data_IF_210521357468
#
_entry.id   IF_210521357468
#
_cell.length_a   1.000
_cell.length_b   1.000
_cell.length_c   1.000
_cell.angle_alpha   90.00
_cell.angle_beta   90.00
_cell.angle_gamma   90.00
#
_symmetry.space_group_name_H-M   'P 1'
#
loop_
_entity.id
_entity.type
_entity.pdbx_description
1 polymer ?
#
# COMPACT_ATOMS: atom_id res chain seq x y z
N UNK A 1 0.34 -0.79 -22.59
CA UNK A 1 0.59 0.65 -21.77
C UNK A 1 0.82 -0.48 -20.60
N UNK A 2 2.03 -0.81 -19.53
CA UNK A 2 1.57 -1.16 -18.77
C UNK A 2 1.24 -0.86 -17.25
N UNK A 3 0.37 -1.12 -17.08
CA UNK A 3 -0.54 -0.70 -16.13
C UNK A 3 -0.05 -0.90 -14.57
N UNK A 4 0.98 -1.86 -14.11
CA UNK A 4 0.94 -3.11 -13.65
C UNK A 4 2.48 -2.69 -12.52
N UNK A 5 2.95 -1.69 -13.00
CA UNK A 5 4.20 -1.62 -12.35
C UNK A 5 4.18 -0.04 -11.13
N UNK A 6 3.45 0.98 -11.09
CA UNK A 6 3.59 2.15 -10.59
C UNK A 6 2.89 2.23 -9.31
N UNK A 7 1.75 1.68 -8.48
CA UNK A 7 0.95 1.74 -7.37
C UNK A 7 0.59 0.16 -6.64
N UNK A 8 1.10 -0.79 -5.99
CA UNK A 8 0.87 -1.55 -5.53
C UNK A 8 0.33 -1.10 -3.97
N UNK A 9 0.81 0.01 -3.44
CA UNK A 9 1.26 0.71 -1.69
C UNK A 9 1.70 1.96 -1.99
N UNK A 10 0.80 2.31 -1.40
CA UNK A 10 1.28 4.25 -1.52
C UNK A 10 2.35 4.89 -0.98
N UNK A 11 2.78 3.72 0.00
CA UNK A 11 4.24 3.94 1.21
C UNK A 11 4.41 2.61 0.98
N UNK A 12 4.31 1.36 1.62
CA UNK A 12 5.12 0.26 2.03
C UNK A 12 4.45 -0.99 2.10
N UNK A 13 4.81 -1.56 1.13
CA UNK A 13 4.63 -3.21 0.84
C UNK A 13 5.35 -3.85 1.96
N UNK A 14 4.86 -4.86 2.63
CA UNK A 14 4.95 -6.26 3.35
C UNK A 14 4.71 -7.34 2.45
N UNK A 15 5.34 -8.28 2.29
CA UNK A 15 4.86 -9.60 1.56
C UNK A 15 4.65 -10.56 2.60
N UNK A 16 4.61 -11.74 2.73
CA UNK A 16 4.67 -12.79 3.45
C UNK A 16 4.02 -13.99 2.86
N UNK A 17 3.87 -15.11 3.45
CA UNK A 17 3.58 -16.09 2.59
C UNK A 17 2.25 -16.43 2.81
N UNK A 18 1.44 -16.19 1.49
CA UNK A 18 -0.38 -16.13 1.40
C UNK A 18 -0.30 -14.73 1.00
N UNK A 19 0.25 -13.83 0.93
CA UNK A 19 0.29 -12.56 0.09
C UNK A 19 0.79 -11.68 1.14
N UNK A 20 0.38 -9.76 0.51
CA UNK A 20 1.08 -9.17 0.68
C UNK A 20 -0.26 -8.20 1.45
N UNK A 21 0.98 -6.89 2.60
CA UNK A 21 -0.49 -5.72 2.91
C UNK A 21 0.45 -4.55 2.65
N UNK A 22 0.00 -3.49 2.70
CA UNK A 22 0.04 -2.53 2.20
C UNK A 22 0.53 -1.76 3.86
N UNK A 23 1.62 -0.86 3.89
CA UNK A 23 0.97 0.04 5.40
C UNK A 23 1.51 1.67 5.22
N UNK A 24 1.19 2.11 5.61
CA UNK A 24 1.05 3.82 5.76
C UNK A 24 2.16 4.37 6.79
N UNK A 25 2.81 4.87 6.28
CA UNK A 25 4.29 5.28 7.64
C UNK A 25 4.03 6.42 8.55
N UNK A 26 2.54 6.41 8.34
CA UNK A 26 1.40 6.57 10.01
C UNK A 26 2.08 8.52 10.27
N UNK A 27 3.52 8.85 9.67
CA UNK A 27 4.20 9.90 10.03
C UNK A 27 3.25 11.68 10.38
N UNK A 28 1.98 11.14 9.12
CA UNK A 28 1.26 12.55 9.07
C UNK A 28 -0.48 12.42 9.51
N UNK A 29 -0.60 11.16 10.40
CA UNK A 29 -2.25 10.65 10.52
C UNK A 29 -2.91 10.05 9.16
N UNK A 30 -1.91 9.53 8.17
CA UNK A 30 -2.51 8.53 7.22
C UNK A 30 -2.47 7.68 7.02
N UNK A 31 -4.07 6.74 6.80
CA UNK A 31 -4.41 5.34 7.18
C UNK A 31 -4.45 4.49 5.98
N UNK A 32 -4.37 3.79 6.18
CA UNK A 32 -4.79 2.73 4.98
C UNK A 32 -5.72 2.64 4.30
N UNK A 33 -6.13 3.30 3.05
CA UNK A 33 -8.16 3.60 2.43
C UNK A 33 -8.07 1.91 2.28
N UNK A 34 -9.23 2.13 2.47
CA UNK A 34 -9.93 0.97 2.23
C UNK A 34 -10.01 0.31 1.32
N UNK A 35 -9.53 0.08 0.05
CA UNK A 35 -8.62 -0.25 -1.43
C UNK A 35 -7.32 -0.67 -0.58
N UNK A 36 -7.20 -0.93 0.54
CA UNK A 36 -5.99 -1.63 1.08
C UNK A 36 -4.57 -1.59 0.24
N UNK A 37 -4.50 0.08 -0.84
CA UNK A 37 -3.14 0.21 -1.67
C UNK A 37 -3.01 1.90 -1.19
N UNK A 38 -4.03 2.25 -1.28
CA UNK A 38 -3.88 3.98 -0.93
C UNK A 38 -3.91 4.06 0.48
N UNK A 39 -2.97 5.74 0.86
CA UNK A 39 -2.88 6.08 2.17
C UNK A 39 -3.50 7.51 2.05
N UNK A 40 -4.90 7.76 3.34
CA UNK A 40 -5.32 8.85 2.85
C UNK A 40 -5.21 9.83 4.65
#
# INVERSE_FOLDING_TARGET
IDEFSENMCAQLCVNYPGGYTCYCDGKKGFKLAQDQKSCE
#
